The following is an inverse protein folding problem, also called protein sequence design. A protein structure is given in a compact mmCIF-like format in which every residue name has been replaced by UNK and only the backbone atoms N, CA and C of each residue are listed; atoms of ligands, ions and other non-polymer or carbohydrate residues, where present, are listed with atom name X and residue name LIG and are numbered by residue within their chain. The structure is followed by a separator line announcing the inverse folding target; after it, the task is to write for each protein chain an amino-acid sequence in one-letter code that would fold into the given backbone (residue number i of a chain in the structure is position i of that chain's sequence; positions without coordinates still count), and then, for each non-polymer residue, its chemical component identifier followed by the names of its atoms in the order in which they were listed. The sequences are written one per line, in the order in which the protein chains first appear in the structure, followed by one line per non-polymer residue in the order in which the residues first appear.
data_IF_179033586972
#
_entry.id   IF_179033586972
#
_cell.length_a   1.000
_cell.length_b   1.000
_cell.length_c   1.000
_cell.angle_alpha   90.00
_cell.angle_beta   90.00
_cell.angle_gamma   90.00
#
_symmetry.space_group_name_H-M   'P 1'
#
loop_
_entity.id
_entity.type
_entity.pdbx_description
1 polymer ?
#
# COMPACT_ATOMS: atom_id res chain seq x y z
N UNK A 1 63.99 -14.11 -19.33
CA UNK A 1 63.53 -14.33 -18.83
C UNK A 1 62.83 -13.73 -18.17
N UNK A 2 61.47 -13.08 -18.43
CA UNK A 2 60.47 -11.97 -17.85
C UNK A 2 58.96 -12.93 -17.71
N UNK A 3 59.01 -13.05 -16.74
CA UNK A 3 57.72 -13.59 -15.91
C UNK A 3 56.51 -12.75 -15.90
N UNK A 4 55.48 -12.72 -17.18
CA UNK A 4 53.83 -12.14 -16.84
C UNK A 4 53.25 -12.38 -15.91
N UNK A 5 53.01 -12.28 -14.93
CA UNK A 5 51.56 -12.06 -13.66
C UNK A 5 50.57 -11.59 -14.17
N UNK A 6 49.74 -12.36 -14.95
CA UNK A 6 48.01 -12.14 -15.19
C UNK A 6 47.50 -12.26 -13.92
N UNK A 7 47.23 -10.66 -13.28
CA UNK A 7 46.21 -11.00 -12.28
C UNK A 7 44.41 -11.06 -13.51
N UNK A 8 43.86 -12.05 -13.04
CA UNK A 8 42.77 -12.07 -13.23
C UNK A 8 41.60 -11.02 -12.25
N UNK A 9 41.21 -10.62 -12.14
CA UNK A 9 40.31 -9.69 -11.65
C UNK A 9 39.03 -10.38 -11.98
N UNK A 10 38.32 -10.93 -11.19
CA UNK A 10 36.72 -11.44 -11.26
C UNK A 10 35.89 -10.23 -10.36
N UNK A 11 35.52 -9.27 -11.28
CA UNK A 11 34.35 -8.36 -10.88
C UNK A 11 33.34 -9.36 -10.49
N UNK A 12 32.81 -9.24 -9.30
CA UNK A 12 31.24 -9.83 -9.28
C UNK A 12 30.52 -8.96 -9.39
N UNK A 13 30.17 -9.02 -10.32
CA UNK A 13 28.68 -7.58 -10.68
C UNK A 13 27.54 -8.48 -9.93
N UNK A 14 27.36 -7.59 -8.73
CA UNK A 14 26.19 -8.05 -7.82
C UNK A 14 25.16 -7.28 -8.84
N UNK A 15 24.41 -7.89 -9.61
CA UNK A 15 22.96 -7.80 -9.79
C UNK A 15 21.91 -7.11 -8.66
N UNK A 16 21.60 -5.83 -8.90
CA UNK A 16 20.86 -5.04 -7.96
C UNK A 16 19.93 -5.16 -8.65
N UNK A 17 19.00 -6.14 -8.38
CA UNK A 17 17.62 -6.26 -9.26
C UNK A 17 16.82 -5.08 -8.50
N UNK A 18 15.74 -4.36 -9.70
CA UNK A 18 15.04 -3.14 -9.43
C UNK A 18 13.75 -3.61 -8.31
N UNK A 19 14.37 -3.29 -7.37
CA UNK A 19 13.20 -3.24 -6.01
C UNK A 19 11.81 -2.51 -6.77
N UNK A 20 11.47 -2.48 -7.50
CA UNK A 20 9.97 -2.47 -8.49
C UNK A 20 9.06 -3.71 -8.87
N UNK A 21 10.18 -4.62 -9.10
CA UNK A 21 9.86 -5.93 -9.67
C UNK A 21 8.72 -6.52 -8.34
N UNK A 22 9.66 -6.50 -7.52
CA UNK A 22 8.52 -7.20 -5.85
C UNK A 22 7.39 -6.54 -5.72
N UNK A 23 6.30 -5.81 -5.84
CA UNK A 23 5.48 -5.56 -5.43
C UNK A 23 4.25 -5.91 -7.04
N UNK A 24 4.92 -5.73 -8.21
CA UNK A 24 3.93 -6.00 -9.13
C UNK A 24 3.99 -7.50 -9.12
N UNK A 25 4.80 -8.47 -8.78
CA UNK A 25 5.12 -9.88 -9.01
C UNK A 25 3.81 -10.26 -8.35
N UNK A 26 4.07 -10.09 -6.67
CA UNK A 26 2.97 -10.73 -5.62
C UNK A 26 1.50 -10.05 -6.43
N UNK A 27 1.15 -9.05 -6.95
CA UNK A 27 -0.56 -9.02 -7.47
C UNK A 27 -0.49 -9.54 -8.39
N UNK A 28 0.57 -9.59 -9.52
CA UNK A 28 0.24 -10.47 -10.82
C UNK A 28 0.34 -12.00 -10.26
N UNK A 29 0.95 -12.65 -9.39
CA UNK A 29 1.11 -13.87 -8.61
C UNK A 29 -0.13 -14.57 -8.22
N UNK A 30 -0.18 -13.46 -7.64
CA UNK A 30 -1.96 -13.51 -6.56
C UNK A 30 -3.33 -13.28 -7.72
N UNK A 31 -3.12 -12.55 -8.64
CA UNK A 31 -4.54 -12.48 -10.12
C UNK A 31 -4.38 -13.80 -10.78
N UNK A 32 -2.99 -14.73 -11.10
CA UNK A 32 -2.97 -15.70 -11.60
C UNK A 32 -3.10 -16.82 -10.91
N UNK A 33 -2.77 -17.01 -9.35
CA UNK A 33 -3.75 -18.41 -8.65
C UNK A 33 -5.51 -17.75 -8.57
N UNK A 34 -5.67 -16.79 -8.48
CA UNK A 34 -7.25 -16.52 -8.52
C UNK A 34 -7.82 -16.93 -9.57
N UNK A 35 -7.27 -16.59 -10.87
CA UNK A 35 -7.88 -17.00 -12.59
C UNK A 35 -7.58 -18.58 -12.58
N UNK A 36 -7.11 -19.30 -11.37
CA UNK A 36 -6.56 -20.98 -11.82
C UNK A 36 -4.80 -21.29 -12.72
N UNK A 37 -4.56 -20.12 -12.74
CA UNK A 37 -3.03 -20.10 -13.54
C UNK A 37 -1.74 -20.04 -12.68
N UNK A 38 -1.75 -21.67 -12.51
CA UNK A 38 -1.31 -22.23 -11.02
C UNK A 38 0.49 -21.77 -11.58
N UNK A 39 0.58 -21.92 -12.83
CA UNK A 39 2.03 -22.54 -13.85
C UNK A 39 2.26 -21.02 -13.44
N UNK A 40 1.79 -19.35 -13.83
CA UNK A 40 2.38 -17.98 -13.68
C UNK A 40 2.42 -17.35 -12.19
N UNK A 41 1.39 -17.96 -11.45
CA UNK A 41 1.50 -17.60 -9.92
C UNK A 41 2.42 -18.59 -9.11
N UNK A 42 3.06 -19.77 -9.54
CA UNK A 42 4.35 -19.85 -9.37
C UNK A 42 5.66 -19.13 -9.63
N UNK A 43 5.55 -18.86 -10.60
CA UNK A 43 6.96 -18.19 -11.61
C UNK A 43 7.17 -17.04 -10.79
N UNK A 44 5.68 -16.10 -10.70
CA UNK A 44 5.85 -14.51 -9.68
C UNK A 44 5.86 -14.70 -8.22
N UNK A 45 5.52 -15.80 -7.58
CA UNK A 45 5.36 -16.23 -6.09
C UNK A 45 7.07 -16.65 -5.61
N UNK A 46 7.41 -17.66 -6.81
CA UNK A 46 8.72 -18.29 -5.72
C UNK A 46 9.84 -17.58 -5.65
N UNK A 47 9.93 -16.03 -6.66
CA UNK A 47 11.39 -15.28 -5.95
C UNK A 47 11.01 -14.46 -4.81
N UNK A 48 9.70 -14.62 -4.97
CA UNK A 48 9.28 -13.07 -4.08
C UNK A 48 9.14 -14.02 -2.43
N UNK A 49 8.98 -15.44 -2.50
CA UNK A 49 8.88 -15.87 -0.77
C UNK A 49 10.13 -16.25 -0.52
N UNK A 50 11.10 -16.51 -1.50
CA UNK A 50 12.66 -16.90 -1.13
C UNK A 50 13.39 -15.75 -0.89
N UNK A 51 12.76 -14.04 -1.02
CA UNK A 51 12.89 -13.21 -1.16
C UNK A 51 12.86 -12.76 0.73
N UNK A 52 11.82 -13.49 1.41
CA UNK A 52 11.18 -13.46 2.61
C UNK A 52 10.09 -12.51 2.40
N UNK A 53 9.24 -12.27 1.00
CA UNK A 53 7.99 -11.59 1.27
C UNK A 53 6.79 -12.32 2.12
N UNK A 54 6.66 -11.96 3.34
CA UNK A 54 5.49 -12.57 3.89
C UNK A 54 3.87 -12.80 3.68
N UNK A 55 3.71 -12.92 2.45
CA UNK A 55 2.57 -12.70 1.84
C UNK A 55 2.52 -13.65 0.70
N UNK A 56 3.84 -13.80 -0.11
CA UNK A 56 3.91 -14.72 -1.07
C UNK A 56 4.47 -16.75 -0.35
N UNK A 57 4.79 -16.39 0.61
CA UNK A 57 5.28 -17.68 1.23
C UNK A 57 4.03 -18.51 1.76
N UNK A 58 2.96 -17.94 2.49
CA UNK A 58 1.78 -19.26 2.97
C UNK A 58 1.09 -19.25 1.51
N UNK A 59 1.14 -18.55 0.66
CA UNK A 59 0.73 -18.81 -0.95
C UNK A 59 1.73 -20.32 -1.44
N UNK A 60 3.17 -19.54 -1.69
CA UNK A 60 3.68 -20.49 -2.21
C UNK A 60 3.26 -22.28 -1.60
N UNK A 61 3.44 -22.18 -0.23
CA UNK A 61 2.98 -23.35 0.87
C UNK A 61 1.95 -24.25 0.63
N UNK A 62 0.38 -22.89 0.45
CA UNK A 62 -0.30 -23.42 0.39
C UNK A 62 -0.32 -24.35 -1.41
N UNK A 63 0.50 -23.90 -2.54
CA UNK A 63 0.63 -23.90 -3.92
C UNK A 63 1.12 -25.80 -3.98
N UNK A 64 2.29 -25.92 -2.62
CA UNK A 64 2.89 -27.18 -2.58
C UNK A 64 2.34 -28.22 -1.88
N UNK A 65 1.24 -27.80 -1.20
CA UNK A 65 0.36 -28.51 -0.21
C UNK A 65 -0.80 -29.10 -1.16
N UNK A 66 -1.62 -28.70 -2.21
CA UNK A 66 -2.35 -28.65 -2.97
C UNK A 66 -2.03 -29.44 -4.17
N UNK A 67 -0.43 -29.19 -4.51
CA UNK A 67 -0.50 -29.43 -5.96
C UNK A 67 -0.86 -28.34 -7.14
N UNK A 68 -0.85 -27.10 -6.88
CA UNK A 68 -0.96 -26.34 -7.37
C UNK A 68 -0.23 -25.58 -8.24
N UNK A 69 0.33 -25.98 -9.73
CA UNK A 69 1.12 -26.07 -10.46
C UNK A 69 2.54 -26.62 -10.13
N UNK A 70 2.37 -27.01 -9.17
CA UNK A 70 3.80 -27.91 -8.82
C UNK A 70 3.42 -29.41 -8.36
N UNK A 71 4.04 -30.66 -8.51
CA UNK A 71 3.58 -32.05 -7.64
C UNK A 71 3.01 -31.06 -5.98
N UNK A 72 2.55 -31.97 -5.20
CA UNK A 72 2.55 -32.08 -3.93
C UNK A 72 3.90 -32.26 -3.57
N UNK A 73 4.26 -31.75 -2.74
CA UNK A 73 5.41 -31.69 -2.13
C UNK A 73 5.29 -31.09 0.26
N UNK A 74 5.41 -32.64 0.67
CA UNK A 74 4.64 -32.11 2.62
C UNK A 74 5.94 -31.15 2.85
N UNK A 75 7.01 -31.52 2.81
CA UNK A 75 8.52 -30.98 3.29
C UNK A 75 8.57 -29.42 2.78
N UNK A 76 8.43 -29.12 1.25
CA UNK A 76 8.57 -27.80 0.90
C UNK A 76 6.87 -26.90 1.67
N UNK A 77 5.78 -27.35 1.25
CA UNK A 77 4.43 -27.04 2.16
C UNK A 77 4.94 -26.58 3.46
N UNK A 78 5.41 -26.86 4.67
CA UNK A 78 5.80 -26.86 5.85
C UNK A 78 6.25 -25.69 5.81
N UNK A 79 8.00 -26.22 5.52
CA UNK A 79 8.77 -25.22 5.02
C UNK A 79 8.07 -23.52 5.13
N UNK A 80 7.52 -23.27 3.70
CA UNK A 80 7.24 -21.88 3.27
C UNK A 80 5.88 -21.68 4.41
N UNK A 81 4.93 -22.51 5.06
CA UNK A 81 4.31 -22.38 5.78
C UNK A 81 5.20 -21.86 7.31
N UNK A 82 5.83 -22.57 7.74
CA UNK A 82 6.73 -22.33 8.90
C UNK A 82 7.60 -21.07 8.84
N UNK A 83 7.71 -20.41 7.58
CA UNK A 83 8.89 -19.31 7.25
C UNK A 83 7.52 -18.02 7.29
N UNK A 84 6.41 -18.13 7.44
CA UNK A 84 5.41 -17.18 7.31
C UNK A 84 5.39 -17.27 8.73
N UNK A 85 4.70 -18.42 9.38
CA UNK A 85 4.44 -18.58 10.79
C UNK A 85 5.97 -17.58 11.61
N UNK A 86 6.68 -17.36 11.17
CA UNK A 86 8.25 -17.11 11.85
C UNK A 86 7.33 -15.48 11.75
N UNK A 87 7.43 -14.84 11.03
CA UNK A 87 6.79 -13.58 10.57
C UNK A 87 5.63 -13.07 11.32
N UNK A 88 4.77 -14.12 12.02
CA UNK A 88 3.82 -13.69 12.58
C UNK A 88 2.38 -13.69 11.45
N UNK A 89 2.45 -14.39 10.47
CA UNK A 89 0.98 -14.39 9.29
C UNK A 89 0.28 -15.04 10.32
N UNK A 90 -1.23 -14.41 10.24
CA UNK A 90 -1.86 -15.09 10.98
C UNK A 90 -2.97 -15.98 9.94
N UNK A 91 -2.50 -16.03 9.08
CA UNK A 91 -3.69 -17.20 7.74
C UNK A 91 -2.27 -18.23 8.02
N UNK A 92 -1.23 -18.24 7.92
CA UNK A 92 -0.30 -19.31 7.64
C UNK A 92 -0.40 -20.23 9.44
N UNK A 93 -0.51 -19.03 10.92
CA UNK A 93 -0.60 -19.95 11.80
C UNK A 93 -1.60 -20.35 11.78
N UNK A 94 -3.30 -20.44 11.56
CA UNK A 94 -4.44 -20.89 10.84
C UNK A 94 -4.04 -22.02 10.20
N UNK A 95 -3.01 -22.07 8.98
CA UNK A 95 -2.80 -23.44 8.32
C UNK A 95 -2.26 -24.12 8.77
N UNK A 96 -1.07 -24.16 9.54
CA UNK A 96 -0.26 -24.52 10.72
C UNK A 96 -1.48 -25.58 11.39
N UNK A 97 -1.91 -24.90 12.35
CA UNK A 97 -2.71 -25.24 13.39
C UNK A 97 -3.84 -26.24 13.09
N UNK A 98 -4.20 -26.26 11.36
CA UNK A 98 -5.40 -27.07 10.91
C UNK A 98 -4.32 -28.23 10.40
N UNK A 99 -3.09 -28.21 9.97
CA UNK A 99 -2.34 -29.48 9.71
C UNK A 99 -2.19 -30.13 11.04
N UNK A 100 -1.86 -29.59 11.95
CA UNK A 100 -1.89 -30.14 13.69
C UNK A 100 -2.77 -30.65 14.01
N UNK A 101 -4.05 -30.22 13.71
CA UNK A 101 -5.68 -30.53 14.06
C UNK A 101 -5.94 -32.25 13.40
N UNK A 102 -5.69 -32.14 12.16
CA UNK A 102 -6.09 -32.95 11.41
C UNK A 102 -4.79 -34.14 11.05
N UNK A 103 -4.01 -34.13 11.42
CA UNK A 103 -2.89 -34.62 10.64
C UNK A 103 -2.30 -34.43 9.71
N UNK A 104 -2.56 -33.68 9.01
CA UNK A 104 -2.21 -33.30 7.21
C UNK A 104 -0.80 -32.75 7.49
N UNK A 105 0.38 -33.62 6.99
CA UNK A 105 1.75 -33.01 6.47
C UNK A 105 2.36 -33.48 8.06
N UNK A 106 1.75 -33.39 9.13
CA UNK A 106 2.40 -33.33 10.01
C UNK A 106 1.44 -34.56 10.81
N UNK A 107 2.21 -34.95 12.57
CA UNK A 107 1.70 -35.96 12.84
C UNK A 107 0.62 -34.94 13.95
N UNK A 108 -0.85 -35.66 14.52
CA UNK A 108 -1.85 -34.57 14.64
C UNK A 108 -1.16 -34.20 16.30
N UNK A 109 -1.34 -32.88 17.05
CA UNK A 109 -0.80 -32.54 18.22
C UNK A 109 -1.80 -31.46 18.24
N UNK A 110 -3.32 -31.72 18.92
CA UNK A 110 -3.69 -30.40 19.59
C UNK A 110 -3.45 -29.48 20.87
N UNK A 111 -2.65 -29.45 21.62
CA UNK A 111 -1.97 -28.45 21.96
C UNK A 111 -1.45 -27.59 21.12
N UNK A 112 -0.38 -28.09 20.37
CA UNK A 112 0.17 -27.25 19.45
C UNK A 112 -0.81 -26.58 18.46
N UNK A 113 -1.73 -27.39 17.72
CA UNK A 113 -2.50 -26.58 16.80
C UNK A 113 -3.75 -25.30 18.09
N UNK A 114 -3.96 -25.05 19.63
CA UNK A 114 -5.06 -24.59 20.26
C UNK A 114 -3.74 -23.81 20.29
N UNK A 115 -2.48 -23.41 20.61
CA UNK A 115 -1.63 -22.08 20.85
C UNK A 115 -1.72 -21.70 19.54
N UNK A 116 -1.38 -22.27 18.14
CA UNK A 116 -1.65 -22.03 16.93
C UNK A 116 -2.92 -20.80 16.24
N UNK A 117 -4.19 -21.61 17.11
CA UNK A 117 -5.31 -20.85 16.39
C UNK A 117 -5.49 -20.01 17.26
N UNK A 118 -4.77 -20.07 18.72
CA UNK A 118 -5.10 -19.05 19.72
C UNK A 118 -4.05 -17.62 18.88
N UNK A 119 -2.99 -17.75 18.31
CA UNK A 119 -2.18 -16.82 17.49
C UNK A 119 -3.22 -15.76 16.54
N UNK A 120 -3.57 -17.03 15.71
CA UNK A 120 -4.48 -16.22 14.72
C UNK A 120 -5.50 -15.73 14.54
N UNK A 121 -6.47 -16.08 15.71
CA UNK A 121 -7.41 -15.69 16.58
C UNK A 121 -7.04 -14.48 17.22
N UNK A 122 -6.23 -14.00 17.66
CA UNK A 122 -5.57 -12.63 17.75
C UNK A 122 -5.59 -11.62 16.75
N UNK A 123 -4.54 -12.31 16.11
CA UNK A 123 -4.25 -11.95 14.38
C UNK A 123 -5.28 -11.65 13.35
N UNK A 124 -6.80 -11.44 14.47
CA UNK A 124 -8.24 -11.26 13.93
C UNK A 124 -8.88 -12.61 12.45
N UNK A 125 -8.17 -13.47 12.38
CA UNK A 125 -8.46 -14.27 11.50
C UNK A 125 -10.13 -15.38 11.91
N UNK A 126 -11.29 -14.95 11.09
CA UNK A 126 -12.57 -15.41 12.16
C UNK A 126 -12.75 -16.87 11.76
N UNK A 127 -11.98 -17.42 11.05
CA UNK A 127 -12.03 -19.07 11.06
C UNK A 127 -11.20 -19.83 12.71
N UNK A 128 -10.56 -18.82 12.60
CA UNK A 128 -9.43 -19.28 13.92
C UNK A 128 -10.28 -19.21 14.87
N UNK A 129 -10.83 -17.53 15.09
CA UNK A 129 -11.72 -17.36 16.50
C UNK A 129 -12.93 -18.46 16.45
N UNK A 130 -13.42 -18.92 15.97
CA UNK A 130 -14.37 -20.02 15.60
C UNK A 130 -14.04 -21.18 16.21
N UNK A 131 -12.81 -22.16 15.19
CA UNK A 131 -11.97 -23.03 15.51
C UNK A 131 -11.68 -23.01 17.26
N UNK A 132 -11.38 -21.85 17.50
CA UNK A 132 -10.65 -21.84 18.85
C UNK A 132 -11.81 -21.91 20.04
N UNK A 133 -12.83 -21.02 19.41
CA UNK A 133 -14.18 -21.50 20.03
C UNK A 133 -15.02 -23.01 20.13
N UNK A 134 -14.78 -24.00 19.57
CA UNK A 134 -14.21 -25.20 19.34
C UNK A 134 -13.15 -26.11 20.34
N UNK A 135 -12.57 -25.66 20.21
CA UNK A 135 -11.29 -26.00 20.92
C UNK A 135 -11.32 -25.87 22.25
N UNK A 136 -12.05 -25.08 22.88
CA UNK A 136 -12.38 -24.71 23.97
C UNK A 136 -13.53 -25.44 24.81
N UNK A 137 -14.39 -25.56 23.72
CA UNK A 137 -15.38 -26.29 24.33
C UNK A 137 -15.67 -27.82 24.06
N UNK A 138 -14.80 -27.93 23.03
CA UNK A 138 -14.26 -29.59 23.21
C UNK A 138 -13.40 -30.59 24.30
N UNK A 139 -12.60 -29.36 24.61
CA UNK A 139 -11.07 -29.29 25.47
C UNK A 139 -10.16 -29.80 24.83
N UNK A 140 -10.17 -29.14 23.05
CA UNK A 140 -9.14 -30.09 22.10
C UNK A 140 -7.49 -29.53 22.61
N UNK A 141 -6.99 -30.23 22.90
CA UNK A 141 -5.48 -29.68 23.50
C UNK A 141 -5.74 -29.01 24.88
N UNK A 142 -6.31 -29.09 25.62
CA UNK A 142 -6.24 -28.60 26.80
C UNK A 142 -7.77 -28.71 27.85
N UNK A 143 -7.75 -28.14 28.59
CA UNK A 143 -9.16 -27.77 29.87
C UNK A 143 -9.96 -27.77 29.00
N UNK A 144 -11.53 -28.47 28.87
CA UNK A 144 -12.78 -27.73 28.65
C UNK A 144 -12.61 -26.58 29.36
N UNK A 145 -13.65 -25.18 28.54
CA UNK A 145 -13.75 -23.84 29.04
C UNK A 145 -15.13 -23.27 28.05
N UNK A 146 -16.32 -23.61 28.79
CA UNK A 146 -17.22 -23.13 27.94
C UNK A 146 -17.55 -21.54 27.94
N UNK A 147 -17.00 -20.84 28.68
CA UNK A 147 -16.90 -19.06 28.91
C UNK A 147 -16.22 -19.07 27.83
N UNK A 148 -14.56 -19.42 27.62
CA UNK A 148 -13.87 -19.08 26.55
C UNK A 148 -14.74 -19.22 25.01
N UNK A 149 -15.06 -20.67 25.35
CA UNK A 149 -15.95 -21.13 23.71
C UNK A 149 -16.80 -20.41 23.39
N UNK A 150 -18.03 -19.64 24.48
CA UNK A 150 -18.32 -18.62 23.90
C UNK A 150 -18.18 -17.09 23.94
N UNK A 151 -16.90 -16.95 24.37
CA UNK A 151 -16.12 -15.50 24.34
C UNK A 151 -15.67 -15.80 22.42
N UNK A 152 -15.22 -16.56 21.97
CA UNK A 152 -14.25 -16.90 21.02
C UNK A 152 -15.57 -16.87 19.72
N UNK A 153 -16.31 -17.82 19.67
CA UNK A 153 -17.49 -17.65 18.99
C UNK A 153 -18.35 -16.29 18.88
N UNK A 154 -18.46 -15.34 20.10
CA UNK A 154 -18.86 -14.36 20.05
C UNK A 154 -18.09 -13.62 18.98
N UNK A 155 -17.09 -13.30 19.20
CA UNK A 155 -16.12 -12.76 18.48
C UNK A 155 -15.77 -13.30 17.10
N UNK A 156 -15.87 -14.63 17.11
CA UNK A 156 -16.01 -14.78 15.55
C UNK A 156 -17.44 -14.34 14.32
N UNK A 157 -18.62 -14.00 15.37
CA UNK A 157 -20.19 -13.59 14.64
C UNK A 157 -19.82 -12.52 14.63
N UNK A 158 -19.20 -11.54 15.67
CA UNK A 158 -19.02 -10.29 15.42
C UNK A 158 -17.82 -9.63 14.15
N UNK A 159 -17.30 -10.73 13.73
CA UNK A 159 -16.15 -10.72 13.25
C UNK A 159 -16.79 -9.98 11.46
N UNK A 160 -16.82 -8.94 11.40
CA UNK A 160 -16.87 -8.10 9.66
C UNK A 160 -16.23 -9.16 8.32
N UNK A 161 -15.24 -9.36 8.88
CA UNK A 161 -14.73 -10.49 7.45
C UNK A 161 -14.86 -12.32 7.86
N UNK A 162 -15.58 -12.61 8.71
CA UNK A 162 -16.71 -13.77 8.56
C UNK A 162 -16.94 -14.08 7.34
N UNK A 163 -17.82 -12.95 6.84
CA UNK A 163 -18.73 -13.54 5.65
C UNK A 163 -19.85 -14.56 6.21
N UNK A 164 -20.73 -15.81 5.64
CA UNK A 164 -21.30 -16.34 5.55
C UNK A 164 -20.66 -17.39 7.43
N UNK A 165 -19.24 -17.15 7.16
CA UNK A 165 -19.29 -18.32 8.54
C UNK A 165 -19.94 -17.01 10.34
N UNK A 166 -19.99 -16.43 9.81
CA UNK A 166 -20.93 -15.18 10.68
C UNK A 166 -22.17 -15.73 11.30
N UNK A 167 -23.10 -16.81 10.25
CA UNK A 167 -23.87 -17.31 11.57
C UNK A 167 -24.16 -18.64 11.83
N UNK A 168 -22.70 -18.96 11.63
CA UNK A 168 -22.79 -20.43 12.46
C UNK A 168 -22.22 -20.18 13.04
N UNK A 169 -20.81 -18.90 13.43
CA UNK A 169 -20.78 -18.39 15.06
C UNK A 169 -21.54 -17.89 16.06
N UNK A 170 -22.85 -17.54 15.15
CA UNK A 170 -23.88 -17.25 15.71
C UNK A 170 -24.85 -18.37 16.63
N UNK A 171 -24.82 -19.18 15.93
CA UNK A 171 -25.88 -20.47 16.13
C UNK A 171 -24.65 -21.64 17.51
N UNK A 172 -23.12 -21.29 17.06
CA UNK A 172 -22.58 -21.68 17.94
C UNK A 172 -22.14 -20.98 19.22
N UNK A 173 -22.01 -19.82 19.66
CA UNK A 173 -22.06 -19.00 20.49
C UNK A 173 -23.32 -19.09 21.21
N UNK A 174 -24.96 -19.07 20.84
CA UNK A 174 -26.44 -18.71 20.99
C UNK A 174 -26.42 -20.42 21.98
N UNK A 175 -25.70 -21.70 21.40
CA UNK A 175 -25.79 -23.20 21.73
C UNK A 175 -24.96 -23.13 22.98
N UNK A 176 -23.87 -22.40 22.80
CA UNK A 176 -23.03 -22.20 24.34
C UNK A 176 -23.51 -21.44 25.33
N UNK A 177 -24.13 -20.38 25.07
CA UNK A 177 -24.71 -19.73 25.91
C UNK A 177 -25.75 -19.77 26.69
N UNK A 178 -26.34 -20.98 26.43
CA UNK A 178 -27.85 -21.82 27.12
C UNK A 178 -27.47 -23.10 27.78
N UNK A 179 -25.70 -23.20 27.69
CA UNK A 179 -25.07 -23.55 28.38
C UNK A 179 -24.32 -23.40 29.61
N UNK A 180 -24.31 -22.31 30.14
CA UNK A 180 -23.71 -21.24 31.04
C UNK A 180 -25.00 -20.27 32.15
N UNK A 181 -24.48 -20.52 33.06
CA UNK A 181 -25.05 -19.54 34.19
C UNK A 181 -25.00 -18.09 33.96
N UNK A 182 -26.03 -17.27 34.26
CA UNK A 182 -26.09 -16.05 34.14
C UNK A 182 -24.43 -15.29 35.03
N UNK A 183 -23.59 -16.11 35.80
CA UNK A 183 -22.55 -15.58 36.37
C UNK A 183 -21.20 -15.95 35.32
N UNK A 184 -21.10 -17.10 34.75
CA UNK A 184 -21.04 -17.52 33.63
C UNK A 184 -20.58 -16.53 32.07
N UNK A 185 -22.14 -15.89 31.84
CA UNK A 185 -22.38 -15.37 31.01
C UNK A 185 -21.63 -13.87 31.20
N UNK A 186 -21.95 -13.72 32.69
CA UNK A 186 -20.77 -12.18 33.03
C UNK A 186 -19.74 -11.92 33.05
N UNK A 187 -18.70 -13.41 33.64
CA UNK A 187 -17.61 -13.33 33.09
C UNK A 187 -16.67 -12.91 31.95
N UNK A 188 -17.88 -13.98 30.72
CA UNK A 188 -17.65 -13.95 29.54
C UNK A 188 -17.71 -12.61 29.20
N UNK A 189 -18.65 -12.06 29.40
CA UNK A 189 -19.19 -10.52 28.78
C UNK A 189 -17.76 -9.54 29.15
N UNK A 190 -17.32 -9.83 30.30
CA UNK A 190 -16.57 -8.74 30.96
C UNK A 190 -14.89 -9.37 30.22
N UNK A 191 -14.66 -10.86 30.06
CA UNK A 191 -13.50 -11.22 29.35
C UNK A 191 -13.48 -10.07 27.72
N UNK A 192 -14.80 -10.00 27.33
CA UNK A 192 -14.85 -9.40 26.02
C UNK A 192 -14.91 -8.13 25.68
N UNK A 193 -14.97 -7.56 26.57
CA UNK A 193 -14.91 -6.00 27.48
C UNK A 193 -13.62 -5.81 27.64
N UNK A 194 -12.56 -6.76 27.84
CA UNK A 194 -11.18 -6.42 28.04
C UNK A 194 -10.18 -7.11 26.86
N UNK A 195 -11.01 -7.84 25.91
CA UNK A 195 -10.45 -7.57 25.16
C UNK A 195 -10.41 -6.68 23.82
N UNK A 196 -11.57 -6.36 23.55
CA UNK A 196 -11.89 -5.19 22.96
C UNK A 196 -11.06 -3.70 23.51
N UNK A 197 -10.96 -3.56 24.80
CA UNK A 197 -10.41 -2.32 25.52
C UNK A 197 -8.71 -2.36 25.36
N UNK A 198 -8.24 -3.95 25.07
CA UNK A 198 -6.85 -3.95 24.62
C UNK A 198 -5.96 -3.69 23.22
N UNK A 199 -7.61 -4.23 22.71
CA UNK A 199 -7.29 -4.28 20.81
C UNK A 199 -7.56 -2.50 20.78
N UNK A 200 -8.11 -1.51 21.34
CA UNK A 200 -8.57 -0.55 21.15
C UNK A 200 -6.85 0.45 21.74
N UNK A 201 -6.50 -0.32 22.86
CA UNK A 201 -5.01 0.38 23.32
C UNK A 201 -3.86 -0.59 22.55
N UNK A 202 -3.91 -1.25 21.79
CA UNK A 202 -2.85 -1.83 20.81
C UNK A 202 -2.68 -0.60 19.48
N UNK A 203 -1.35 0.10 19.76
CA UNK A 203 -1.53 0.74 18.07
C UNK A 203 -1.36 -0.25 16.73
N UNK A 204 -2.53 0.45 16.16
CA UNK A 204 -2.95 -0.21 15.54
C UNK A 204 -1.85 0.11 14.18
N UNK A 205 -1.19 -0.93 13.74
CA UNK A 205 -0.54 -0.66 12.50
C UNK A 205 -0.82 -0.27 11.68
N UNK A 206 -0.45 0.96 11.32
CA UNK A 206 -0.92 1.90 10.25
C UNK A 206 -1.46 1.22 8.86
N UNK A 207 -2.66 1.26 8.16
CA UNK A 207 -2.61 0.74 7.01
C UNK A 207 -2.66 1.77 5.52
N UNK A 208 -1.91 0.86 4.60
CA UNK A 208 -2.05 2.00 3.56
C UNK A 208 -3.54 2.67 3.39
N UNK A 209 -3.99 3.85 2.96
CA UNK A 209 -4.97 4.34 2.64
C UNK A 209 -5.60 5.01 1.34
N UNK A 210 -4.20 5.42 0.80
CA UNK A 210 -4.46 6.21 -0.29
C UNK A 210 -2.98 6.48 -0.86
N UNK A 211 -3.03 6.36 -2.27
CA UNK A 211 -1.70 7.04 -2.92
C UNK A 211 -2.14 8.57 -3.60
N UNK A 212 -0.66 9.23 -3.76
CA UNK A 212 -0.50 10.36 -4.78
C UNK A 212 0.94 10.33 -4.97
N UNK A 213 1.17 11.57 -5.65
CA UNK A 213 2.38 11.52 -6.29
C UNK A 213 2.60 12.87 -5.42
N UNK A 214 4.47 12.79 -5.38
CA UNK A 214 5.21 13.86 -4.96
C UNK A 214 6.66 14.14 -5.83
N UNK A 215 7.25 15.09 -5.77
CA UNK A 215 9.15 15.36 -6.84
C UNK A 215 9.68 16.25 -5.38
N UNK A 216 10.58 15.45 -5.78
CA UNK A 216 12.01 16.70 -5.32
C UNK A 216 12.12 17.70 -5.75
N UNK A 217 11.98 19.17 -5.20
CA UNK A 217 12.24 20.47 -5.65
C UNK A 217 13.60 20.91 -5.02
N UNK A 218 14.76 20.20 -4.08
CA UNK A 218 15.64 20.85 -4.01
C UNK A 218 16.90 19.54 -3.30
N UNK A 219 18.26 20.17 -3.56
CA UNK A 219 19.48 19.12 -3.86
C UNK A 219 19.35 18.31 -2.42
N UNK A 220 18.80 19.15 -0.96
CA UNK A 220 19.01 18.27 0.04
C UNK A 220 17.74 17.52 0.06
N UNK A 221 16.86 17.34 -0.71
CA UNK A 221 15.91 16.68 -0.54
C UNK A 221 14.28 17.00 -0.07
N UNK A 222 14.25 18.22 -0.35
CA UNK A 222 12.86 18.75 -0.03
C UNK A 222 11.39 18.17 -1.08
N UNK A 223 10.37 17.25 -1.61
CA UNK A 223 9.32 16.71 -1.55
C UNK A 223 8.28 17.58 -1.54
N UNK A 224 7.68 18.36 -2.98
CA UNK A 224 6.28 18.85 -2.77
C UNK A 224 5.35 17.97 -2.95
N UNK A 225 4.31 18.04 -2.59
CA UNK A 225 2.92 17.54 -3.28
C UNK A 225 1.93 18.18 -2.64
N UNK A 226 0.42 17.54 -2.88
CA UNK A 226 -0.64 18.17 -2.00
C UNK A 226 -1.12 17.74 -0.78
N UNK A 227 -1.67 18.59 -0.06
CA UNK A 227 -1.73 18.77 1.14
C UNK A 227 -3.00 17.45 1.56
N UNK A 228 -4.02 17.32 0.53
CA UNK A 228 -5.07 16.35 0.54
C UNK A 228 -4.26 14.79 0.36
N UNK A 229 -3.46 14.84 -0.18
CA UNK A 229 -2.55 13.71 -0.56
C UNK A 229 -1.99 12.62 1.06
N UNK A 230 -1.78 13.80 1.93
CA UNK A 230 -1.35 13.27 3.16
C UNK A 230 -1.81 13.80 4.64
N UNK A 231 -2.77 14.81 4.40
CA UNK A 231 -4.03 14.99 5.03
C UNK A 231 -4.76 13.60 5.93
N UNK A 232 -4.03 13.96 7.53
CA UNK A 232 -4.79 12.62 8.02
C UNK A 232 -3.92 11.28 8.21
N UNK A 233 -2.53 11.37 7.94
CA UNK A 233 -1.79 10.33 7.67
C UNK A 233 -1.01 10.43 8.62
N UNK A 234 -1.54 9.15 9.40
CA UNK A 234 -0.26 8.83 10.20
C UNK A 234 1.40 8.80 10.23
N UNK A 235 1.55 8.29 9.10
CA UNK A 235 3.34 7.86 8.55
C UNK A 235 2.59 8.12 6.95
N UNK A 236 3.26 8.96 6.39
CA UNK A 236 3.39 9.07 4.87
C UNK A 236 5.01 8.43 4.49
N UNK A 237 4.53 7.70 3.23
CA UNK A 237 6.00 6.43 2.94
C UNK A 237 6.33 7.03 1.46
N UNK A 238 7.73 7.16 1.14
CA UNK A 238 8.27 7.00 0.12
C UNK A 238 9.26 6.02 0.33
N UNK A 239 8.82 4.73 -0.25
CA UNK A 239 9.48 3.67 -0.18
C UNK A 239 11.03 3.56 -0.30
N UNK A 240 11.52 2.95 0.36
CA UNK A 240 11.46 2.60 1.35
C UNK A 240 11.20 2.88 2.85
N UNK A 241 11.15 4.82 2.72
CA UNK A 241 11.54 5.47 4.05
C UNK A 241 9.64 5.89 4.58
N UNK A 242 9.92 6.20 5.39
CA UNK A 242 9.05 6.98 6.30
C UNK A 242 9.54 8.14 6.40
N UNK A 243 8.75 9.33 5.84
CA UNK A 243 9.15 11.10 5.90
C UNK A 243 8.53 12.06 6.58
N UNK A 244 9.12 12.68 7.09
CA UNK A 244 8.28 13.85 8.20
C UNK A 244 7.44 14.57 6.84
N UNK A 245 6.79 15.00 7.71
CA UNK A 245 6.16 16.54 6.84
C UNK A 245 6.39 17.61 7.75
N UNK A 246 6.95 18.54 6.81
CA UNK A 246 7.64 19.66 7.33
C UNK A 246 6.73 20.74 7.07
N UNK A 247 5.99 21.06 6.33
CA UNK A 247 5.01 21.72 5.91
C UNK A 247 4.09 21.65 5.24
N UNK A 248 2.46 21.82 5.60
CA UNK A 248 0.88 21.37 4.81
C UNK A 248 0.20 23.02 5.20
N UNK A 249 0.05 23.15 3.85
CA UNK A 249 -1.17 24.18 3.43
C UNK A 249 -2.40 23.40 3.06
N UNK A 250 -3.70 23.27 3.53
CA UNK A 250 -4.86 23.36 3.24
C UNK A 250 -5.83 23.89 2.37
N UNK A 251 -5.17 25.53 2.52
CA UNK A 251 -5.67 26.19 1.45
C UNK A 251 -5.29 26.40 0.19
N UNK A 252 -3.92 26.50 0.11
CA UNK A 252 -3.29 26.47 -1.19
C UNK A 252 -2.84 25.11 -1.84
N UNK A 253 -3.57 23.75 -0.65
CA UNK A 253 -3.46 22.13 -1.09
C UNK A 253 -2.21 22.11 -1.48
N UNK A 254 -0.97 22.30 -0.62
CA UNK A 254 0.27 22.48 -0.41
C UNK A 254 0.46 21.80 0.56
N UNK A 255 2.03 20.66 0.32
CA UNK A 255 2.74 20.14 1.51
C UNK A 255 4.32 19.93 1.10
N UNK A 256 4.52 20.01 1.57
CA UNK A 256 6.13 19.26 2.39
C UNK A 256 6.57 18.23 2.52
N UNK A 257 7.62 17.50 2.44
CA UNK A 257 7.91 16.50 2.58
C UNK A 257 9.47 16.63 3.12
N UNK A 258 10.33 15.85 3.88
CA UNK A 258 12.05 16.24 3.98
C UNK A 258 12.69 14.85 3.92
N UNK A 259 13.16 14.14 3.11
CA UNK A 259 14.04 13.16 2.84
C UNK A 259 15.60 13.16 3.65
N UNK A 260 16.29 12.39 4.38
CA UNK A 260 17.06 12.66 4.86
C UNK A 260 18.56 12.11 3.82
N UNK A 261 18.37 12.66 2.54
CA UNK A 261 19.79 12.41 1.47
C UNK A 261 19.65 13.41 0.55
N UNK A 262 20.87 13.83 -0.19
CA UNK A 262 20.99 14.98 -0.91
C UNK A 262 20.68 13.85 -2.58
N UNK A 263 20.34 14.62 -3.42
CA UNK A 263 20.04 14.48 -4.87
C UNK A 263 20.68 15.55 -5.35
N UNK A 264 21.15 14.46 -6.73
CA UNK A 264 21.94 15.41 -7.97
C UNK A 264 20.66 15.76 -9.15
N UNK A 265 19.56 15.59 -8.72
CA UNK A 265 18.83 15.70 -10.15
C UNK A 265 17.54 16.13 -9.07
N UNK A 266 16.74 17.42 -9.29
CA UNK A 266 15.46 17.96 -8.92
C UNK A 266 15.05 18.44 -9.86
N UNK A 267 13.65 18.83 -9.53
CA UNK A 267 12.90 20.03 -10.18
C UNK A 267 13.14 21.41 -10.15
N UNK A 268 13.32 21.62 -11.66
CA UNK A 268 13.06 23.17 -11.91
C UNK A 268 12.50 23.87 -11.96
N UNK A 269 12.07 24.63 -11.46
CA UNK A 269 10.58 25.13 -12.22
C UNK A 269 10.80 26.56 -13.18
N UNK A 270 9.69 26.87 -14.08
CA UNK A 270 9.98 27.93 -14.84
C UNK A 270 10.17 29.61 -14.03
N UNK A 271 11.11 30.05 -14.75
CA UNK A 271 10.80 31.73 -14.51
C UNK A 271 9.41 32.10 -15.50
N UNK A 272 8.67 33.36 -14.84
CA UNK A 272 7.62 33.47 -15.63
C UNK A 272 6.09 32.56 -15.37
N UNK A 273 5.40 33.51 -16.37
CA UNK A 273 4.28 32.68 -16.22
C UNK A 273 3.43 32.06 -17.41
N UNK A 274 2.72 30.42 -17.48
CA UNK A 274 2.38 29.62 -18.47
C UNK A 274 1.32 30.96 -19.00
N UNK A 275 1.32 30.30 -20.61
CA UNK A 275 0.48 30.81 -20.96
C UNK A 275 -0.80 29.90 -21.54
N UNK A 276 -1.71 30.66 -21.73
CA UNK A 276 -3.47 29.60 -22.00
C UNK A 276 -2.73 29.43 -23.86
N UNK A 277 -2.83 27.92 -24.28
CA UNK A 277 -2.20 27.08 -25.38
C UNK A 277 -1.20 26.94 -25.18
N UNK A 278 -0.21 26.78 -24.16
CA UNK A 278 0.88 25.91 -24.30
C UNK A 278 0.47 24.57 -23.53
N UNK A 279 1.56 23.74 -24.47
CA UNK A 279 1.64 22.62 -24.02
C UNK A 279 2.14 22.50 -22.71
N UNK A 280 1.47 21.47 -22.18
CA UNK A 280 2.47 19.96 -20.89
C UNK A 280 2.37 18.91 -20.67
N UNK A 281 3.11 18.72 -19.84
CA UNK A 281 3.52 16.92 -19.29
C UNK A 281 3.01 16.55 -18.29
N UNK A 282 2.21 16.01 -17.95
CA UNK A 282 2.02 15.20 -16.47
C UNK A 282 2.77 14.24 -16.55
N UNK A 283 3.33 14.14 -14.85
CA UNK A 283 3.58 13.16 -14.64
C UNK A 283 3.26 12.68 -13.16
N UNK A 284 3.00 11.36 -12.74
CA UNK A 284 2.61 10.81 -11.78
C UNK A 284 2.15 9.30 -11.52
N UNK A 285 1.66 8.70 -10.74
CA UNK A 285 1.40 7.92 -10.09
C UNK A 285 -0.24 7.22 -10.45
N UNK A 286 -0.99 7.61 -11.64
CA UNK A 286 -2.34 7.31 -11.04
C UNK A 286 -2.62 5.58 -11.21
N UNK A 287 -3.59 5.39 -10.05
CA UNK A 287 -4.35 4.06 -9.61
C UNK A 287 -3.64 3.02 -9.01
N UNK A 288 -2.53 3.73 -8.50
CA UNK A 288 -1.06 2.95 -8.69
C UNK A 288 -1.52 1.43 -7.85
N UNK A 289 -1.29 0.18 -8.47
CA UNK A 289 -1.66 -1.05 -8.02
C UNK A 289 -2.62 -1.73 -8.78
N UNK A 290 -3.72 -0.63 -9.72
CA UNK A 290 -4.32 -0.95 -10.14
C UNK A 290 -3.66 -1.31 -12.30
N UNK A 291 -3.18 0.12 -12.27
CA UNK A 291 -2.74 0.53 -13.87
C UNK A 291 -1.15 0.11 -13.75
N UNK A 292 -0.89 -0.94 -13.08
CA UNK A 292 0.80 -0.76 -12.79
C UNK A 292 1.75 0.33 -12.00
N UNK A 293 2.66 -0.26 -11.67
CA UNK A 293 3.45 0.94 -10.45
C UNK A 293 4.53 1.62 -11.09
N UNK A 294 4.24 1.79 -12.56
CA UNK A 294 5.45 3.01 -13.27
C UNK A 294 4.51 4.17 -13.59
N UNK A 295 5.60 5.35 -13.40
CA UNK A 295 5.00 6.83 -13.78
C UNK A 295 4.15 6.75 -14.87
N UNK A 296 3.42 7.12 -15.06
CA UNK A 296 2.10 7.32 -16.04
C UNK A 296 2.63 9.09 -16.57
N UNK A 297 2.65 9.54 -17.44
CA UNK A 297 2.79 10.70 -18.69
C UNK A 297 1.20 10.65 -19.13
N UNK A 298 1.00 12.09 -19.28
CA UNK A 298 0.05 11.99 -20.24
C UNK A 298 0.11 13.80 -20.44
N UNK A 299 -0.16 14.34 -22.21
CA UNK A 299 -0.02 15.16 -22.54
C UNK A 299 -1.32 16.00 -22.46
N UNK A 300 -1.15 17.63 -22.71
CA UNK A 300 -2.63 18.37 -22.90
C UNK A 300 -2.25 19.96 -22.80
N UNK A 301 -2.90 20.73 -23.24
CA UNK A 301 -2.64 22.72 -22.96
C UNK A 301 -3.06 22.90 -21.64
N UNK A 302 -2.63 24.16 -21.56
CA UNK A 302 -3.08 24.73 -20.67
C UNK A 302 -4.64 25.58 -21.53
N UNK A 303 -6.08 25.15 -20.84
CA UNK A 303 -7.55 25.59 -21.40
C UNK A 303 -7.56 26.84 -20.79
N UNK A 304 -6.75 27.19 -19.46
CA UNK A 304 -7.78 27.93 -18.57
C UNK A 304 -6.64 28.68 -17.77
N UNK A 305 -6.10 30.12 -17.14
CA UNK A 305 -5.58 30.31 -16.33
C UNK A 305 -6.24 30.80 -14.88
N UNK A 306 -7.65 30.24 -14.75
CA UNK A 306 -8.30 30.55 -13.11
C UNK A 306 -8.79 29.40 -13.26
N UNK A 307 -8.77 28.66 -11.89
CA UNK A 307 -9.81 27.41 -11.72
C UNK A 307 -11.29 27.84 -11.16
N UNK A 308 -11.84 26.74 -10.73
CA UNK A 308 -13.07 27.18 -10.39
C UNK A 308 -13.74 28.34 -9.57
N UNK A 309 -15.12 28.86 -9.68
CA UNK A 309 -14.99 30.11 -8.70
C UNK A 309 -14.22 31.48 -9.10
N UNK A 310 -13.47 31.24 -10.61
CA UNK A 310 -12.12 32.39 -10.56
C UNK A 310 -10.86 32.62 -9.83
N UNK A 311 -10.25 31.16 -9.35
CA UNK A 311 -9.69 31.25 -8.59
C UNK A 311 -8.47 31.23 -9.06
N UNK A 312 -7.81 32.13 -9.18
CA UNK A 312 -6.53 32.79 -9.70
C UNK A 312 -5.12 32.20 -9.35
N UNK A 313 -5.38 30.64 -8.34
CA UNK A 313 -4.26 30.13 -8.09
C UNK A 313 -3.72 28.87 -8.88
N UNK A 314 -5.26 28.73 -9.66
CA UNK A 314 -5.33 27.45 -10.17
C UNK A 314 -5.33 27.60 -12.13
N UNK A 315 -4.73 26.49 -12.85
CA UNK A 315 -4.43 26.38 -13.90
C UNK A 315 -5.86 25.19 -14.54
N UNK A 316 -6.14 25.50 -15.48
CA UNK A 316 -7.29 24.73 -16.20
C UNK A 316 -6.65 24.27 -17.35
N UNK A 317 -6.46 22.49 -17.41
CA UNK A 317 -5.75 21.44 -18.53
C UNK A 317 -6.59 20.62 -19.16
N UNK A 318 -6.22 20.56 -20.19
CA UNK A 318 -6.98 19.23 -21.18
C UNK A 318 -6.46 18.35 -20.88
N UNK A 319 -4.97 17.78 -20.17
CA UNK A 319 -4.48 16.91 -19.57
C UNK A 319 -5.35 15.69 -19.20
N UNK A 320 -5.58 14.45 -19.51
CA UNK A 320 -6.05 13.50 -18.58
C UNK A 320 -5.57 13.45 -17.53
N UNK A 321 -6.12 13.85 -16.20
CA UNK A 321 -5.77 13.63 -14.93
C UNK A 321 -6.91 12.54 -13.92
N UNK A 322 -5.93 11.54 -13.67
CA UNK A 322 -6.85 10.61 -12.48
C UNK A 322 -6.41 10.82 -10.99
N UNK A 323 -6.64 9.78 -10.17
CA UNK A 323 -6.59 9.53 -8.71
C UNK A 323 -5.33 9.18 -8.74
N UNK A 324 -4.44 9.70 -7.75
CA UNK A 324 -3.28 9.13 -7.77
C UNK A 324 -1.80 10.35 -8.73
N UNK A 325 -2.64 10.82 -9.60
CA UNK A 325 -1.56 12.21 -9.58
C UNK A 325 -1.61 13.46 -9.13
N UNK A 326 -2.23 13.31 -8.37
CA UNK A 326 -2.27 14.66 -7.46
C UNK A 326 -1.03 14.60 -6.74
N UNK A 327 -0.18 15.70 -6.33
CA UNK A 327 0.97 15.93 -5.83
C UNK A 327 1.89 16.30 -6.83
N UNK A 328 1.65 15.54 -8.30
CA UNK A 328 2.50 15.28 -9.17
C UNK A 328 3.04 16.94 -10.38
N UNK A 329 4.33 16.93 -10.60
CA UNK A 329 4.65 18.42 -11.68
C UNK A 329 4.12 18.34 -12.53
N UNK A 330 3.71 19.41 -13.28
CA UNK A 330 2.87 20.18 -14.71
C UNK A 330 4.16 20.46 -14.76
N UNK A 331 4.99 20.23 -16.88
CA UNK A 331 5.59 20.25 -16.83
C UNK A 331 5.91 21.48 -18.02
N UNK A 332 6.60 22.36 -18.47
CA UNK A 332 6.00 22.62 -20.26
C UNK A 332 7.21 21.70 -20.88
N UNK A 333 7.40 21.91 -22.52
CA UNK A 333 7.95 21.15 -23.39
C UNK A 333 9.59 21.04 -22.90
N UNK A 334 9.93 22.54 -22.29
CA UNK A 334 11.65 22.54 -21.83
C UNK A 334 12.12 21.86 -20.45
N UNK A 335 11.00 20.76 -19.66
CA UNK A 335 11.06 20.14 -18.79
C UNK A 335 10.82 21.18 -17.83
N UNK A 336 10.71 22.47 -17.31
CA UNK A 336 10.28 22.93 -16.13
C UNK A 336 8.83 23.09 -15.52
N UNK A 337 8.65 23.38 -14.11
CA UNK A 337 7.62 22.77 -13.20
C UNK A 337 7.00 24.38 -13.59
N UNK A 338 6.13 24.21 -14.26
CA UNK A 338 4.88 25.63 -14.53
C UNK A 338 3.77 25.26 -13.73
N UNK A 339 3.71 24.17 -12.35
CA UNK A 339 2.73 23.69 -11.91
C UNK A 339 2.64 22.34 -11.11
N UNK A 340 1.40 22.36 -10.32
CA UNK A 340 1.25 21.24 -9.35
C UNK A 340 0.19 20.46 -9.53
N UNK A 341 -0.14 18.82 -9.89
CA UNK A 341 -0.85 19.01 -10.70
C UNK A 341 -2.42 18.30 -9.50
N UNK A 342 -3.71 18.56 -9.27
CA UNK A 342 -5.01 18.23 -8.18
C UNK A 342 -6.02 17.71 -9.00
N UNK A 343 -5.61 16.67 -8.70
CA UNK A 343 -6.94 15.16 -9.05
C UNK A 343 -7.95 15.55 -8.24
N UNK A 344 -8.73 16.41 -7.71
CA UNK A 344 -9.74 16.22 -6.39
C UNK A 344 -10.90 17.45 -6.54
N UNK A 345 -10.39 18.53 -7.75
CA UNK A 345 -11.52 19.82 -7.41
C UNK A 345 -12.65 19.56 -8.85
N UNK A 346 -13.18 19.02 -8.02
CA UNK A 346 -14.57 19.78 -8.17
C UNK A 346 -15.47 19.10 -9.58
N UNK A 347 -15.05 17.33 -9.93
CA UNK A 347 -15.72 16.61 -10.79
C UNK A 347 -17.03 16.11 -10.69
N UNK A 348 -17.15 16.01 -9.14
CA UNK A 348 -18.55 15.68 -8.40
C UNK A 348 -19.33 16.88 -7.70
N UNK A 349 -18.56 18.09 -7.45
CA UNK A 349 -19.24 19.49 -7.67
C UNK A 349 -19.30 19.73 -8.62
N UNK A 350 -18.73 19.56 -9.94
CA UNK A 350 -18.93 20.37 -11.03
C UNK A 350 -20.54 19.49 -11.83
N UNK A 351 -20.20 18.25 -11.03
CA UNK A 351 -21.25 17.55 -11.94
C UNK A 351 -23.13 17.57 -11.43
N UNK A 352 -22.24 18.10 -10.09
CA UNK A 352 -23.82 18.90 -8.93
C UNK A 352 -24.04 19.82 -9.55
N UNK A 353 -23.63 20.75 -10.25
CA UNK A 353 -23.68 22.30 -10.64
C UNK A 353 -24.45 22.51 -11.80
N UNK A 354 -24.03 21.23 -12.64
CA UNK A 354 -24.07 21.39 -13.93
C UNK A 354 -24.80 20.31 -14.66
N UNK A 355 -25.40 19.12 -13.44
CA UNK A 355 -25.96 17.95 -14.20
C UNK A 355 -25.23 16.76 -15.13
N UNK A 356 -23.69 17.25 -15.49
CA UNK A 356 -22.76 16.51 -16.60
C UNK A 356 -21.75 16.70 -15.70
N UNK A 357 -20.68 15.67 -16.17
CA UNK A 357 -19.33 14.91 -15.77
C UNK A 357 -18.50 15.75 -17.21
N UNK A 358 -17.78 16.57 -16.81
CA UNK A 358 -17.03 17.40 -17.88
C UNK A 358 -15.52 16.46 -18.58
N UNK A 359 -15.47 16.16 -19.17
CA UNK A 359 -14.47 15.51 -19.88
C UNK A 359 -13.25 16.91 -20.20
N UNK A 360 -12.33 15.99 -20.13
CA UNK A 360 -10.86 16.76 -19.58
C UNK A 360 -10.66 18.23 -19.10
N UNK A 361 -11.71 18.29 -18.00
CA UNK A 361 -11.39 19.69 -17.16
C UNK A 361 -10.70 19.12 -15.98
N UNK A 362 -9.15 19.34 -16.08
CA UNK A 362 -8.50 19.02 -14.69
C UNK A 362 -7.55 20.63 -14.51
N UNK A 363 -7.10 20.35 -13.40
CA UNK A 363 -6.13 21.44 -12.37
C UNK A 363 -5.36 21.28 -12.15
N UNK A 364 -4.04 22.21 -12.30
CA UNK A 364 -3.12 22.05 -11.59
C UNK A 364 -2.82 23.87 -10.92
N UNK A 365 -2.60 24.23 -9.86
CA UNK A 365 -2.20 25.03 -8.64
C UNK A 365 -0.51 25.11 -9.05
N UNK A 366 -0.36 26.83 -9.93
CA UNK A 366 0.09 27.56 -10.62
C UNK A 366 1.39 27.21 -9.98
N UNK A 367 2.87 27.47 -10.77
CA UNK A 367 4.11 27.29 -10.24
C UNK A 367 4.74 28.49 -9.13
N UNK A 368 4.29 29.84 -9.79
CA UNK A 368 4.91 30.77 -8.47
C UNK A 368 4.02 30.76 -7.32
N UNK A 369 2.55 30.08 -7.02
CA UNK A 369 1.92 29.61 -5.86
C UNK A 369 3.16 28.61 -5.17
N UNK A 370 3.26 27.71 -5.65
CA UNK A 370 3.89 26.35 -5.10
C UNK A 370 5.31 27.08 -4.74
N UNK A 371 6.03 28.15 -5.74
CA UNK A 371 7.46 28.31 -4.99
C UNK A 371 7.41 29.67 -4.13
N UNK A 372 6.30 30.30 -3.95
CA UNK A 372 6.36 31.21 -2.87
C UNK A 372 5.73 30.53 -1.07
N UNK A 373 4.82 29.33 -1.67
CA UNK A 373 4.99 28.32 -0.49
C UNK A 373 6.29 27.62 0.21
N UNK A 374 7.34 27.72 -1.07
CA UNK A 374 8.17 26.94 -0.88
C UNK A 374 9.39 27.70 -0.08
N UNK A 375 9.10 29.42 -0.59
CA UNK A 375 10.39 29.72 -0.51
C UNK A 375 9.83 30.65 0.94
N UNK A 376 8.37 30.55 2.04
CA UNK A 376 8.29 30.61 3.01
C UNK A 376 8.13 29.74 3.88
N UNK A 377 8.86 28.12 3.63
CA UNK A 377 9.14 27.76 4.41
C UNK A 377 10.74 27.41 4.71
N UNK A 378 11.36 28.48 3.85
CA UNK A 378 12.94 27.89 3.80
C UNK A 378 13.53 27.00 2.66
N UNK A 379 12.50 26.79 1.80
CA UNK A 379 13.19 26.24 0.92
C UNK A 379 13.86 26.75 -0.89
N UNK A 380 15.40 26.67 -1.06
CA UNK A 380 15.84 27.67 -2.29
C UNK A 380 15.09 26.75 -2.85
N UNK A 381 14.37 27.43 -3.84
CA UNK A 381 14.32 27.10 -5.21
C UNK A 381 15.09 27.46 -6.43
N UNK A 382 15.22 26.66 -7.36
CA UNK A 382 16.06 26.80 -8.36
C UNK A 382 14.78 27.19 -9.41
N UNK A 383 14.97 28.00 -10.29
CA UNK A 383 14.46 28.64 -11.60
C UNK A 383 15.11 28.55 -12.54
N UNK A 384 14.69 28.44 -14.07
CA UNK A 384 15.12 28.67 -15.44
C UNK A 384 14.56 29.02 -16.09
N UNK A 385 14.63 30.15 -17.06
CA UNK A 385 13.85 30.35 -18.38
C UNK A 385 13.17 28.82 -18.90
N UNK A 386 12.50 28.72 -19.66
CA UNK A 386 12.15 27.57 -20.70
C UNK A 386 12.89 27.66 -21.91
N UNK A 387 13.76 26.80 -22.28
CA UNK A 387 14.62 26.25 -23.14
C UNK A 387 13.77 25.73 -24.19
N UNK A 388 14.58 25.50 -25.58
CA UNK A 388 14.22 24.65 -26.50
C UNK A 388 13.05 23.50 -26.25
N UNK A 389 11.39 23.48 -26.63
CA UNK A 389 10.97 22.41 -26.62
C UNK A 389 11.36 20.71 -26.84
N UNK A 390 11.40 20.02 -25.68
CA UNK A 390 11.67 18.80 -25.92
C UNK A 390 10.52 17.30 -26.60
N UNK A 391 10.99 16.63 -27.12
CA UNK A 391 9.67 15.53 -26.80
C UNK A 391 9.25 14.84 -25.68
N UNK A 392 7.75 15.22 -25.92
CA UNK A 392 7.31 14.52 -24.70
C UNK A 392 7.98 13.26 -23.72
N UNK A 393 8.35 12.59 -24.77
CA UNK A 393 9.44 11.21 -24.24
C UNK A 393 10.51 11.73 -23.22
N UNK A 394 11.24 12.77 -23.81
CA UNK A 394 11.95 13.32 -22.84
C UNK A 394 12.13 13.99 -21.67
N UNK A 395 10.71 14.65 -21.66
CA UNK A 395 10.37 15.66 -20.40
C UNK A 395 9.81 14.28 -19.53
N UNK A 396 9.24 13.62 -20.26
CA UNK A 396 8.83 12.09 -19.13
C UNK A 396 10.66 11.00 -18.37
N UNK A 397 11.32 11.26 -18.75
CA UNK A 397 12.43 10.21 -18.07
C UNK A 397 13.25 11.29 -17.84
N UNK A 398 13.14 12.66 -17.73
CA UNK A 398 13.60 13.63 -16.63
C UNK A 398 13.15 13.90 -15.85
N UNK A 399 11.41 13.72 -15.71
CA UNK A 399 10.88 13.68 -14.70
C UNK A 399 10.99 12.34 -13.79
N UNK A 400 10.96 11.47 -14.05
CA UNK A 400 11.29 10.14 -13.49
C UNK A 400 12.38 10.26 -12.88
N UNK A 401 12.84 10.92 -12.77
CA UNK A 401 14.70 10.83 -12.11
C UNK A 401 14.31 11.49 -10.66
N UNK A 402 13.02 12.63 -10.41
CA UNK A 402 12.72 12.73 -9.30
C UNK A 402 11.64 12.99 -9.16
N UNK A 403 10.83 12.36 -9.67
CA UNK A 403 8.79 12.45 -9.09
C UNK A 403 8.90 10.71 -8.27
N UNK A 404 8.29 10.82 -7.16
CA UNK A 404 8.16 9.39 -6.72
C UNK A 404 6.65 9.47 -6.04
N UNK A 405 6.32 8.11 -6.01
CA UNK A 405 5.08 7.86 -5.05
C UNK A 405 4.97 8.20 -3.55
N UNK A 406 3.87 8.96 -3.46
CA UNK A 406 3.57 9.20 -1.79
C UNK A 406 2.20 8.13 -1.55
N UNK A 407 2.70 7.24 -0.34
CA UNK A 407 1.87 6.44 0.43
C UNK A 407 0.98 6.87 1.53
N UNK A 408 0.29 7.17 2.08
CA UNK A 408 -0.37 8.13 2.79
C UNK A 408 -1.23 6.29 3.99
N UNK A 409 -0.27 6.59 5.33
CA UNK A 409 -1.17 5.08 5.98
C UNK A 409 -1.38 6.21 7.44
N UNK A 410 -3.05 5.06 7.79
CA UNK A 410 -4.00 5.75 8.77
C UNK A 410 -3.91 4.72 9.46
#
# INVERSE_FOLDING_TARGET
MKLLLTLLLFATLLALAPLGSATAGLSEGRAAYARGDYSSALAELTPLAKAGNAHAQPMLGAMYRQGHGVAKNAERALHWTREAVKQGDGGAQFNLANMYETGDLVAKNFPLAAKLYQRAARANIPLAQYRLGTFFLEGLGGTRDRVRAFVWYTRAAANERAGGLAAHAAKARDKSARQLSETEKARGTAMLRRMSALAENTPRKPAKKSTGTGFIVSADGYILTNNHVIAGCVEVHIKPLIVPVIAADAERDLALLKVGANFKRFATFREGDIRKGESVVVAGFPLHGVLGSDLKITTGTVSGLTGPGNNKALLQLSAPIQKGNSGGPLLDLSGHVVGVVVSKLGALKLARATGDIPQNVNFAIKGNVARDFMTEHGVVVVAAQSGADLPPADVAERAQLYTALIECWK
#
